data_IF_009263115048
#
_entry.id   IF_009263115048
#
_cell.length_a   1.000
_cell.length_b   1.000
_cell.length_c   1.000
_cell.angle_alpha   90.00
_cell.angle_beta   90.00
_cell.angle_gamma   90.00
#
_symmetry.space_group_name_H-M   'P 1'
#
loop_
_entity.id
_entity.type
_entity.pdbx_description
1 polymer ?
#
# COMPACT_ATOMS: atom_id res chain seq x y z
N UNK A 1 -56.11 -4.73 39.28
CA UNK A 1 -54.40 -4.92 38.93
C UNK A 1 -54.21 -5.69 38.37
N UNK A 2 -54.31 -5.65 37.32
CA UNK A 2 -53.47 -4.58 35.94
C UNK A 2 -53.66 -4.86 34.36
N UNK A 3 -53.03 -3.76 33.90
CA UNK A 3 -53.45 -3.78 32.70
C UNK A 3 -52.32 -4.75 31.99
N UNK A 4 -52.59 -4.61 30.76
CA UNK A 4 -51.54 -5.12 29.63
C UNK A 4 -51.12 -4.06 28.63
N UNK A 5 -50.65 -3.06 28.73
CA UNK A 5 -50.29 -2.14 27.21
C UNK A 5 -49.33 -2.58 26.22
N UNK A 6 -49.12 -2.72 25.81
CA UNK A 6 -48.04 -2.14 23.72
C UNK A 6 -47.29 -3.75 23.53
N UNK A 7 -47.85 -3.51 22.54
CA UNK A 7 -47.25 -3.93 21.17
C UNK A 7 -46.08 -3.09 20.90
N UNK A 8 -45.14 -4.53 20.48
CA UNK A 8 -43.68 -3.82 19.85
C UNK A 8 -43.61 -4.64 18.73
N UNK A 9 -43.42 -3.90 17.60
CA UNK A 9 -43.34 -4.41 16.40
C UNK A 9 -41.77 -4.18 16.59
N UNK A 10 -41.14 -5.42 16.45
CA UNK A 10 -39.64 -5.44 15.49
C UNK A 10 -39.82 -6.14 14.52
N UNK A 11 -39.34 -4.88 13.50
CA UNK A 11 -39.40 -5.16 11.87
C UNK A 11 -38.13 -6.16 11.65
N UNK A 12 -38.43 -6.40 10.32
CA UNK A 12 -37.47 -7.32 9.50
C UNK A 12 -36.15 -6.99 9.41
N UNK A 13 -35.27 -7.21 10.25
CA UNK A 13 -33.76 -6.94 9.43
C UNK A 13 -34.17 -7.32 8.39
N UNK A 14 -33.75 -6.55 7.55
CA UNK A 14 -33.72 -6.83 5.61
C UNK A 14 -32.07 -7.30 5.47
N UNK A 15 -31.74 -8.33 5.18
CA UNK A 15 -30.91 -8.60 4.39
C UNK A 15 -30.39 -8.17 3.19
N UNK A 16 -29.74 -6.88 3.29
CA UNK A 16 -29.32 -6.08 2.32
C UNK A 16 -28.21 -6.77 1.48
N UNK A 17 -28.70 -8.00 0.82
CA UNK A 17 -27.91 -8.11 -0.84
C UNK A 17 -27.44 -6.74 -1.65
N UNK A 18 -26.63 -6.62 -1.20
CA UNK A 18 -25.51 -5.42 -1.41
C UNK A 18 -24.91 -6.43 -2.99
N UNK A 19 -25.32 -5.82 -3.87
CA UNK A 19 -24.76 -6.04 -5.39
C UNK A 19 -24.43 -4.91 -5.74
N UNK A 20 -23.12 -4.97 -4.94
CA UNK A 20 -22.28 -3.40 -5.31
C UNK A 20 -21.71 -3.79 -6.70
N UNK A 21 -21.94 -2.72 -7.91
CA UNK A 21 -21.17 -2.52 -8.78
C UNK A 21 -19.97 -1.88 -7.78
N UNK A 22 -18.46 -2.72 -8.08
CA UNK A 22 -17.37 -2.62 -7.16
C UNK A 22 -16.94 -1.47 -7.59
N UNK A 23 -17.23 -0.08 -7.04
CA UNK A 23 -16.18 1.20 -6.95
C UNK A 23 -15.22 0.83 -6.66
N UNK A 24 -14.31 0.96 -6.73
CA UNK A 24 -12.97 1.55 -5.84
C UNK A 24 -13.40 1.99 -4.65
N UNK A 25 -12.63 1.79 -3.68
CA UNK A 25 -13.04 2.29 -2.00
C UNK A 25 -12.25 3.43 -1.90
N UNK A 26 -13.19 4.37 -1.69
CA UNK A 26 -12.60 5.76 -0.86
C UNK A 26 -10.92 6.00 -0.60
N UNK A 27 -10.56 4.96 0.06
CA UNK A 27 -9.10 5.34 0.51
C UNK A 27 -8.10 4.52 -0.96
N UNK A 28 -8.70 4.27 -1.60
CA UNK A 28 -7.86 3.74 -2.57
C UNK A 28 -8.02 4.81 -3.58
N UNK A 29 -8.74 5.69 -3.88
CA UNK A 29 -9.08 7.02 -4.76
C UNK A 29 -8.18 8.00 -4.10
N UNK A 30 -8.26 8.42 -2.90
CA UNK A 30 -8.09 9.33 -2.54
C UNK A 30 -6.20 9.26 -2.19
N UNK A 31 -5.66 7.84 -1.88
CA UNK A 31 -4.03 7.92 -2.12
C UNK A 31 -4.00 7.76 -3.64
N UNK A 32 -4.98 7.27 -4.62
CA UNK A 32 -4.12 7.89 -5.65
C UNK A 32 -3.70 9.30 -5.86
N UNK A 33 -4.93 9.81 -5.53
CA UNK A 33 -4.78 11.50 -5.96
C UNK A 33 -3.79 12.28 -5.10
N UNK A 34 -3.46 11.82 -3.53
CA UNK A 34 -2.10 12.14 -3.04
C UNK A 34 -0.88 11.77 -3.38
N UNK A 35 -0.78 10.43 -3.78
CA UNK A 35 0.34 9.83 -4.54
C UNK A 35 1.17 10.59 -5.84
N UNK A 36 -0.10 11.00 -6.90
CA UNK A 36 0.39 11.46 -8.12
C UNK A 36 0.31 13.23 -7.99
N UNK A 37 -0.02 13.97 -6.83
CA UNK A 37 0.41 15.25 -6.37
C UNK A 37 1.52 15.90 -6.14
N UNK A 38 1.65 16.64 -7.56
CA UNK A 38 2.90 17.25 -7.27
C UNK A 38 4.63 16.05 -7.78
N UNK A 39 4.14 15.43 -8.51
CA UNK A 39 5.26 14.39 -9.24
C UNK A 39 4.97 14.43 -10.43
N UNK A 40 5.98 15.23 -11.28
CA UNK A 40 5.32 15.17 -12.79
C UNK A 40 6.67 14.24 -13.56
N UNK A 41 6.20 12.29 -12.99
CA UNK A 41 6.99 11.43 -13.87
C UNK A 41 6.48 10.37 -14.21
N UNK A 42 7.13 10.30 -15.66
CA UNK A 42 5.62 8.92 -15.89
C UNK A 42 6.05 7.27 -15.29
N UNK A 43 6.97 7.34 -15.02
CA UNK A 43 7.43 6.00 -14.36
C UNK A 43 6.52 5.87 -13.45
N UNK A 44 6.74 7.02 -12.37
CA UNK A 44 5.77 6.73 -10.97
C UNK A 44 4.61 6.70 -11.52
N UNK A 45 3.93 7.53 -12.53
CA UNK A 45 2.41 7.46 -12.36
C UNK A 45 1.92 6.35 -13.66
N UNK A 46 2.78 5.42 -13.67
CA UNK A 46 2.69 4.05 -14.39
C UNK A 46 2.37 3.54 -13.29
N UNK A 47 3.74 2.93 -12.39
CA UNK A 47 3.52 2.51 -11.14
C UNK A 47 2.18 2.98 -10.34
N UNK A 48 2.12 3.98 -10.46
CA UNK A 48 0.79 4.47 -9.26
C UNK A 48 -0.81 3.84 -9.79
N UNK A 49 -0.94 3.67 -11.37
CA UNK A 49 -1.93 2.94 -11.99
C UNK A 49 -1.95 1.46 -11.42
N UNK A 50 -0.66 0.49 -11.86
CA UNK A 50 -0.44 -0.72 -11.15
C UNK A 50 -0.86 -1.27 -10.23
N UNK A 51 0.05 -0.25 -9.01
CA UNK A 51 -0.77 -0.31 -7.45
C UNK A 51 -2.21 0.11 -7.33
N UNK A 52 -2.55 1.26 -8.19
CA UNK A 52 -3.93 1.26 -8.16
C UNK A 52 -4.95 -0.14 -8.23
N UNK A 53 -4.71 -1.02 -9.36
CA UNK A 53 -5.20 -1.99 -10.04
C UNK A 53 -5.05 -2.72 -9.16
N UNK A 54 -3.84 -3.36 -8.66
CA UNK A 54 -3.66 -4.13 -8.00
C UNK A 54 -4.50 -4.08 -6.30
N UNK A 55 -4.59 -2.82 -5.84
CA UNK A 55 -5.58 -2.67 -4.69
C UNK A 55 -6.74 -3.10 -4.67
N UNK A 56 -7.33 -2.88 -6.44
CA UNK A 56 -8.53 -3.00 -6.19
C UNK A 56 -9.55 -4.23 -6.64
N UNK A 57 -8.02 -5.40 -7.22
CA UNK A 57 -8.39 -6.59 -7.52
C UNK A 57 -8.10 -7.42 -6.31
N UNK A 58 -7.31 -7.07 -5.00
CA UNK A 58 -7.28 -7.45 -3.73
C UNK A 58 -8.33 -7.78 -2.93
N UNK A 59 -9.06 -6.55 -3.25
CA UNK A 59 -10.30 -6.28 -2.34
C UNK A 59 -11.67 -7.32 -2.67
N UNK A 60 -11.56 -7.76 -3.90
CA UNK A 60 -12.56 -8.96 -4.51
C UNK A 60 -12.63 -9.41 -3.46
N UNK A 61 -13.98 -10.23 -3.05
CA UNK A 61 -14.08 -11.49 -1.81
C UNK A 61 -13.61 -12.61 -2.43
N UNK A 62 -13.21 -13.37 -1.30
CA UNK A 62 -12.39 -14.63 -1.47
C UNK A 62 -10.42 -15.08 -1.80
N UNK A 63 -10.20 -13.92 -1.44
CA UNK A 63 -8.65 -13.36 -1.22
C UNK A 63 -8.18 -13.64 0.00
N UNK A 64 -7.18 -14.14 0.94
CA UNK A 64 -6.93 -14.55 1.90
C UNK A 64 -6.32 -13.50 2.49
N UNK A 65 -5.82 -13.75 3.76
CA UNK A 65 -5.38 -12.37 4.61
C UNK A 65 -3.90 -12.29 5.02
N UNK A 66 -3.24 -12.82 4.01
CA UNK A 66 -1.50 -12.04 3.72
C UNK A 66 -1.26 -10.79 3.98
N UNK A 67 -0.73 -10.05 4.90
CA UNK A 67 -0.70 -8.71 5.04
C UNK A 67 1.77 -9.05 4.59
N UNK A 68 1.92 -7.89 5.16
CA UNK A 68 3.44 -7.68 4.91
C UNK A 68 3.75 -8.31 5.72
N UNK A 69 4.43 -9.17 5.95
CA UNK A 69 5.02 -10.14 7.27
C UNK A 69 6.44 -9.21 8.24
N UNK A 70 6.93 -8.15 7.48
CA UNK A 70 7.92 -7.91 7.94
C UNK A 70 7.37 -6.16 8.48
N UNK A 71 7.19 -5.96 9.07
CA UNK A 71 7.33 -4.55 10.33
C UNK A 71 8.67 -4.15 10.77
N UNK A 72 9.77 -4.66 10.94
CA UNK A 72 10.90 -4.86 11.70
C UNK A 72 11.41 -3.44 11.52
N UNK A 73 11.97 -3.37 10.28
CA UNK A 73 12.81 -2.16 9.38
C UNK A 73 11.98 -1.09 8.74
N UNK A 74 10.33 -1.40 8.84
CA UNK A 74 10.07 0.29 8.47
C UNK A 74 10.69 1.53 9.18
N UNK A 75 11.00 2.13 7.98
CA UNK A 75 11.13 3.89 8.57
C UNK A 75 9.60 4.21 9.87
N UNK A 76 10.72 4.75 10.72
CA UNK A 76 9.61 5.24 11.76
C UNK A 76 9.04 6.32 11.48
N UNK A 77 9.31 6.85 10.23
CA UNK A 77 8.15 8.38 9.94
C UNK A 77 6.67 7.75 9.16
N UNK A 78 7.32 6.71 8.82
CA UNK A 78 6.23 5.79 7.69
C UNK A 78 4.86 5.64 8.77
N UNK A 79 5.22 5.13 10.08
CA UNK A 79 4.37 4.65 11.13
C UNK A 79 3.91 5.49 11.84
N UNK A 80 4.14 6.80 11.95
CA UNK A 80 3.66 8.03 12.33
C UNK A 80 2.88 8.67 11.80
N UNK A 81 3.46 8.47 10.38
CA UNK A 81 2.55 9.50 9.80
C UNK A 81 1.23 8.33 9.43
N UNK A 82 0.95 7.36 8.90
CA UNK A 82 -0.29 6.27 9.13
C UNK A 82 -0.88 6.42 10.34
N UNK A 83 -0.64 6.61 11.66
CA UNK A 83 -1.35 7.16 12.67
C UNK A 83 -1.81 8.40 12.89
N UNK A 84 -0.93 9.16 12.25
CA UNK A 84 -1.79 10.61 12.43
C UNK A 84 -3.01 10.98 11.09
N UNK A 85 -3.22 9.98 10.40
CA UNK A 85 -4.27 9.96 9.48
C UNK A 85 -4.20 11.20 8.65
N UNK A 86 -2.78 12.02 8.37
CA UNK A 86 -2.99 13.31 7.69
C UNK A 86 -2.58 12.72 6.61
N UNK A 87 -2.74 13.57 5.12
CA UNK A 87 -2.20 13.27 3.60
C UNK A 87 -0.80 14.62 3.39
N UNK A 88 -0.44 14.72 4.75
CA UNK A 88 0.37 16.14 4.47
C UNK A 88 1.94 15.15 4.56
N UNK A 89 2.84 15.67 3.51
CA UNK A 89 4.15 14.67 3.71
C UNK A 89 5.08 15.42 4.92
N UNK A 90 6.03 14.50 5.58
CA UNK A 90 6.42 14.96 6.51
C UNK A 90 7.87 15.18 5.55
N UNK A 91 8.55 15.82 6.27
CA UNK A 91 9.78 16.44 6.16
C UNK A 91 10.79 15.26 6.38
N UNK A 92 11.32 15.21 5.10
CA UNK A 92 12.66 13.92 5.09
C UNK A 92 14.26 15.04 5.25
N UNK A 93 14.90 14.90 6.46
CA UNK A 93 15.39 15.77 6.54
C UNK A 93 17.25 15.31 5.74
N UNK A 94 17.30 13.82 5.54
CA UNK A 94 18.30 13.08 4.99
C UNK A 94 17.71 12.38 4.18
N UNK A 95 18.34 12.32 2.86
CA UNK A 95 17.40 11.68 2.00
C UNK A 95 18.30 10.40 1.91
N UNK A 96 19.35 10.72 1.80
CA UNK A 96 20.35 9.34 2.08
C UNK A 96 19.80 8.12 2.56
N UNK A 97 19.96 8.65 4.25
CA UNK A 97 19.18 7.85 5.11
C UNK A 97 18.04 7.32 5.05
N UNK A 98 17.09 7.91 4.90
CA UNK A 98 15.73 7.60 4.54
C UNK A 98 15.66 6.99 2.85
N UNK A 99 16.21 6.79 1.97
CA UNK A 99 16.69 5.83 0.64
C UNK A 99 17.20 4.65 1.20
N UNK A 100 18.12 4.49 1.84
CA UNK A 100 18.69 3.54 2.64
C UNK A 100 18.28 2.46 3.35
N UNK A 101 17.19 3.34 4.09
CA UNK A 101 16.15 2.32 4.88
C UNK A 101 15.09 2.24 4.58
N UNK A 102 14.38 3.09 3.28
CA UNK A 102 13.64 2.13 2.97
C UNK A 102 14.15 1.25 1.92
N UNK A 103 14.89 1.00 1.57
CA UNK A 103 15.80 -0.16 0.13
C UNK A 103 15.72 -1.18 1.53
N UNK A 104 16.23 -1.10 2.79
CA UNK A 104 16.50 -1.94 3.79
C UNK A 104 15.12 -2.89 4.33
N UNK A 105 14.07 -2.45 4.39
CA UNK A 105 12.84 -2.54 4.53
C UNK A 105 12.21 -3.29 3.44
N UNK A 106 12.19 -2.44 2.13
CA UNK A 106 12.20 -3.19 1.12
C UNK A 106 12.76 -4.74 0.60
N UNK A 107 14.10 -4.88 0.65
CA UNK A 107 14.70 -6.29 0.71
C UNK A 107 14.09 -7.19 2.23
N UNK A 108 13.30 -6.53 3.20
CA UNK A 108 12.79 -7.19 4.17
C UNK A 108 12.05 -8.14 3.71
N UNK A 109 11.30 -7.05 3.10
CA UNK A 109 9.40 -7.19 2.16
C UNK A 109 9.57 -8.62 1.08
N UNK A 110 10.64 -8.73 0.28
CA UNK A 110 10.84 -9.95 -0.31
C UNK A 110 10.80 -11.22 0.16
N UNK A 111 10.35 -11.89 -0.64
CA UNK A 111 10.34 -13.60 -0.49
C UNK A 111 11.72 -13.84 0.09
N UNK A 112 11.97 -14.72 0.94
CA UNK A 112 13.37 -15.78 1.47
C UNK A 112 14.00 -15.83 0.25
N UNK A 113 13.60 -16.63 -0.94
CA UNK A 113 13.54 -16.49 -2.31
C UNK A 113 14.37 -15.52 -3.16
N UNK A 114 14.50 -14.64 -2.80
CA UNK A 114 14.93 -13.30 -3.49
C UNK A 114 15.60 -12.40 -2.66
N UNK A 115 15.93 -12.62 -1.15
CA UNK A 115 16.81 -11.69 -0.28
C UNK A 115 18.09 -12.21 -0.69
N UNK A 116 18.64 -12.97 -1.46
CA UNK A 116 20.45 -13.36 -1.50
C UNK A 116 20.83 -13.04 -3.34
N UNK A 117 20.01 -11.93 -3.82
CA UNK A 117 20.06 -11.82 -5.43
C UNK A 117 21.02 -10.49 -5.62
N UNK A 118 21.15 -9.98 -6.23
CA UNK A 118 22.42 -8.13 -6.21
C UNK A 118 20.99 -7.50 -6.09
N UNK A 119 19.84 -7.57 -6.38
CA UNK A 119 18.81 -6.78 -5.03
C UNK A 119 17.52 -7.49 -5.86
N UNK A 120 16.54 -7.02 -5.19
CA UNK A 120 15.20 -7.37 -5.84
C UNK A 120 14.48 -6.90 -7.19
N UNK A 121 15.94 -7.28 -8.13
CA UNK A 121 15.69 -6.88 -9.41
C UNK A 121 15.75 -8.28 -10.19
N UNK A 122 14.38 -8.61 -10.31
CA UNK A 122 14.52 -9.17 -11.62
C UNK A 122 15.07 -10.43 -12.76
N UNK A 123 16.33 -10.78 -12.53
CA UNK A 123 16.99 -12.06 -13.02
C UNK A 123 17.74 -13.27 -12.49
N UNK A 124 17.26 -13.75 -11.15
CA UNK A 124 17.67 -14.54 -10.66
C UNK A 124 17.03 -15.93 -10.16
N UNK A 125 16.19 -16.41 -11.02
CA UNK A 125 14.97 -17.38 -10.92
C UNK A 125 13.87 -17.22 -11.65
N UNK A 126 13.58 -18.72 -12.37
CA UNK A 126 12.46 -18.74 -13.50
C UNK A 126 11.00 -18.74 -12.84
N UNK A 127 11.02 -17.22 -11.84
CA UNK A 127 9.57 -16.90 -10.96
C UNK A 127 9.33 -15.32 -11.05
N UNK A 128 8.73 -15.27 -11.61
CA UNK A 128 8.02 -13.43 -11.90
C UNK A 128 7.78 -12.99 -10.98
N UNK A 129 8.77 -11.96 -10.46
CA UNK A 129 8.18 -10.80 -9.32
C UNK A 129 6.52 -10.35 -9.82
N UNK A 130 5.95 -11.43 -8.13
CA UNK A 130 4.71 -10.75 -8.44
C UNK A 130 4.41 -11.17 -6.96
N UNK A 131 3.59 -9.65 -6.69
CA UNK A 131 3.14 -9.55 -5.31
C UNK A 131 1.19 -10.79 -4.82
N UNK A 132 1.31 -11.61 -5.90
CA UNK A 132 0.22 -12.48 -5.90
C UNK A 132 -0.32 -12.89 -4.21
N UNK A 133 0.83 -13.11 -3.74
CA UNK A 133 0.95 -13.69 -2.45
C UNK A 133 0.32 -13.34 -1.16
N UNK A 134 0.61 -11.37 -1.23
CA UNK A 134 -0.43 -10.78 -0.59
C UNK A 134 -1.62 -10.57 -1.11
N UNK A 135 -2.58 -10.77 -0.56
CA UNK A 135 -3.96 -11.16 -0.34
C UNK A 135 -5.28 -9.99 -0.37
N UNK A 136 -4.11 -8.86 0.74
CA UNK A 136 -4.54 -7.56 1.65
C UNK A 136 -3.54 -6.69 2.01
N UNK A 137 -3.12 -6.27 1.32
CA UNK A 137 -2.28 -5.06 0.75
C UNK A 137 -2.80 -3.67 2.32
N UNK A 138 -4.00 -3.35 1.17
CA UNK A 138 -5.06 -2.74 2.47
C UNK A 138 -4.11 -1.49 3.13
N UNK A 139 -5.31 -0.65 3.63
CA UNK A 139 -4.82 0.72 4.37
C UNK A 139 -4.51 0.44 5.48
N UNK A 140 -2.75 0.30 5.86
CA UNK A 140 -2.75 0.10 6.91
C UNK A 140 -0.85 0.62 6.95
N UNK A 141 -0.44 0.50 7.62
CA UNK A 141 1.01 0.92 8.32
C UNK A 141 1.65 -0.51 7.32
N UNK A 142 1.39 -1.50 8.05
CA UNK A 142 2.06 -2.77 7.24
C UNK A 142 1.28 -3.43 5.94
N UNK A 143 1.02 -2.09 4.70
CA UNK A 143 0.25 -2.23 3.70
C UNK A 143 1.11 -1.66 2.63
N UNK A 144 1.07 -2.41 1.19
CA UNK A 144 1.68 -1.78 -0.07
C UNK A 144 1.95 -0.54 -0.20
N UNK A 145 0.42 0.12 0.39
CA UNK A 145 0.37 1.78 0.31
C UNK A 145 1.47 2.69 1.21
N UNK A 146 2.38 1.83 2.41
CA UNK A 146 3.26 2.17 2.98
C UNK A 146 4.61 2.23 2.51
N UNK A 147 4.89 1.50 1.44
CA UNK A 147 5.89 1.65 0.41
C UNK A 147 5.53 2.61 -0.38
N UNK A 148 4.59 2.29 -1.03
CA UNK A 148 4.46 3.50 -2.50
C UNK A 148 4.58 5.19 -2.08
N UNK A 149 3.75 5.17 -0.68
CA UNK A 149 3.90 6.69 0.05
C UNK A 149 5.41 6.81 0.25
N UNK A 150 6.10 5.96 1.04
CA UNK A 150 7.60 6.14 1.21
C UNK A 150 8.53 6.22 -0.26
N UNK A 151 8.18 6.17 -1.39
CA UNK A 151 9.10 6.26 -2.41
C UNK A 151 8.38 7.82 -2.71
N UNK A 152 6.80 8.06 -2.68
CA UNK A 152 6.82 9.51 -3.02
C UNK A 152 7.50 10.48 -1.83
N UNK A 153 7.80 10.36 -0.62
CA UNK A 153 8.38 11.17 0.42
C UNK A 153 9.50 11.56 -0.13
N UNK A 154 10.56 10.45 -0.77
CA UNK A 154 11.71 10.18 -1.15
C UNK A 154 11.70 10.91 -2.43
N UNK A 155 10.71 10.67 -3.45
CA UNK A 155 10.62 11.91 -4.77
C UNK A 155 10.64 13.09 -4.40
N UNK A 156 10.08 13.44 -3.31
CA UNK A 156 9.44 15.21 -3.09
C UNK A 156 10.69 15.69 -2.40
N UNK A 157 12.13 14.59 -1.97
CA UNK A 157 12.76 15.44 -1.22
C UNK A 157 14.23 16.02 -2.18
N UNK A 158 14.97 17.16 -1.48
CA UNK A 158 15.72 17.66 -1.91
C UNK A 158 17.09 16.47 -2.60
N UNK A 159 17.37 16.84 -3.71
CA UNK A 159 18.68 15.98 -4.12
C UNK A 159 18.39 14.23 -4.52
N UNK A 160 17.14 13.79 -5.15
CA UNK A 160 16.36 12.64 -5.47
C UNK A 160 17.58 11.79 -6.19
N UNK A 161 18.68 12.41 -6.93
CA UNK A 161 19.46 11.88 -7.80
C UNK A 161 19.71 10.16 -7.87
N UNK A 162 19.72 9.40 -6.90
CA UNK A 162 20.09 8.00 -6.28
C UNK A 162 19.57 6.70 -6.56
N UNK A 163 19.24 6.16 -7.57
CA UNK A 163 18.17 5.15 -6.95
C UNK A 163 17.06 4.92 -7.12
N UNK A 164 16.15 6.39 -6.37
CA UNK A 164 14.73 6.47 -6.73
C UNK A 164 13.92 5.28 -7.97
N UNK A 165 14.65 6.19 -9.17
CA UNK A 165 13.87 5.51 -10.57
C UNK A 165 13.87 3.67 -10.22
N UNK A 166 14.96 3.36 -10.14
CA UNK A 166 14.97 1.52 -9.70
C UNK A 166 14.25 1.40 -8.60
N UNK A 167 14.43 2.01 -7.60
CA UNK A 167 12.95 1.28 -6.74
C UNK A 167 11.83 1.57 -7.28
N UNK A 168 11.41 2.70 -7.87
CA UNK A 168 9.69 2.52 -8.90
C UNK A 168 9.77 1.47 -9.11
N UNK A 169 10.99 1.32 -10.33
CA UNK A 169 11.07 0.22 -11.44
C UNK A 169 10.82 -1.19 -10.33
N UNK A 170 12.04 -1.34 -9.63
CA UNK A 170 11.89 -2.92 -8.92
C UNK A 170 10.16 -3.12 -8.23
N UNK A 171 9.34 -1.97 -7.53
CA UNK A 171 8.15 -1.79 -7.18
C UNK A 171 6.93 -2.34 -8.27
N UNK A 172 7.42 -1.66 -9.31
CA UNK A 172 6.17 -1.63 -10.70
C UNK A 172 6.43 -2.96 -11.14
N UNK A 173 7.63 -3.61 -11.43
CA UNK A 173 7.56 -5.16 -11.41
C UNK A 173 6.97 -5.87 -11.00
N UNK A 174 6.91 -6.26 -9.80
CA UNK A 174 6.30 -6.59 -8.86
C UNK A 174 4.84 -6.60 -8.44
N UNK A 175 4.26 -5.67 -9.43
CA UNK A 175 2.90 -5.38 -9.24
C UNK A 175 1.91 -5.66 -9.92
#
# INVERSE_FOLDING_TARGET
>A
RKRPAETVNTEISGKRVRKATQDAPEWVKQYKTYLLENIEDEQWARCIDLWFKFEVECQKPGTGNTRFSSLSKRPVTIVKWFKSKSLVDPKVPDVGQYASEWIEWWKEVQPKERREGPWATGESGNTTPSFEWMKKPGNSPGGLIAMVVGLRWWAKAENTEVGWGEAVATLSACL
#
